data_IF_416954629793
#
_entry.id   IF_416954629793
#
_cell.length_a   1.000
_cell.length_b   1.000
_cell.length_c   1.000
_cell.angle_alpha   90.00
_cell.angle_beta   90.00
_cell.angle_gamma   90.00
#
_symmetry.space_group_name_H-M   'P 1'
#
loop_
_entity.id
_entity.type
_entity.pdbx_description
1 polymer ?
#
# COMPACT_ATOMS: atom_id res chain seq x y z
N UNK A 1 20.33 -10.41 21.16
CA UNK A 1 19.45 -10.80 20.16
C UNK A 1 18.49 -10.30 20.20
N UNK A 2 18.07 -8.26 20.21
CA UNK A 2 17.16 -7.77 20.17
C UNK A 2 16.66 -6.98 19.60
N UNK A 3 16.17 -7.44 18.79
CA UNK A 3 15.30 -6.58 17.60
C UNK A 3 14.66 -5.45 17.55
N UNK A 4 15.81 -4.44 17.46
CA UNK A 4 15.30 -3.23 17.24
C UNK A 4 14.59 -2.43 15.98
N UNK A 5 12.86 -3.04 16.19
CA UNK A 5 12.13 -2.32 15.62
C UNK A 5 12.39 -0.37 15.39
N UNK A 6 13.21 0.11 14.48
CA UNK A 6 13.45 1.03 14.49
C UNK A 6 11.96 1.72 14.25
N UNK A 7 11.30 1.57 15.01
CA UNK A 7 10.37 2.76 14.62
C UNK A 7 10.40 4.13 13.91
N UNK A 8 10.17 4.28 12.98
CA UNK A 8 10.44 5.22 11.87
C UNK A 8 9.37 6.75 12.48
N UNK A 9 10.40 7.60 12.87
CA UNK A 9 9.98 8.75 13.28
C UNK A 9 8.58 9.76 12.44
N UNK A 10 7.14 9.76 13.77
CA UNK A 10 6.48 10.39 13.36
C UNK A 10 7.05 11.71 13.12
N UNK A 11 6.87 12.15 11.56
CA UNK A 11 6.91 13.65 11.10
C UNK A 11 6.09 14.08 10.17
N UNK A 12 5.04 15.12 10.48
CA UNK A 12 3.95 15.10 9.85
C UNK A 12 4.04 15.20 8.42
N UNK A 13 3.52 14.63 7.76
CA UNK A 13 3.22 14.80 6.31
C UNK A 13 4.46 13.70 5.68
N UNK A 14 4.39 12.41 5.42
CA UNK A 14 5.63 11.54 4.64
C UNK A 14 5.62 12.55 3.30
N UNK A 15 6.77 12.79 3.37
CA UNK A 15 7.46 13.02 1.77
C UNK A 15 6.28 13.33 0.65
N UNK A 16 6.09 14.18 -0.06
CA UNK A 16 5.25 14.12 -0.71
C UNK A 16 5.30 13.42 -1.96
N UNK A 17 6.03 13.02 -2.26
CA UNK A 17 7.14 12.30 -3.30
C UNK A 17 6.78 11.08 -3.62
N UNK A 18 7.44 10.64 -1.86
CA UNK A 18 7.37 9.53 -1.44
C UNK A 18 6.13 8.27 -1.42
N UNK A 19 4.77 9.71 -0.84
CA UNK A 19 3.76 8.94 -1.13
C UNK A 19 3.02 9.26 -2.20
N UNK A 20 3.34 9.88 -3.67
CA UNK A 20 2.63 9.70 -4.82
C UNK A 20 3.89 8.78 -5.70
N UNK A 21 4.66 8.07 -5.48
CA UNK A 21 5.19 6.58 -5.83
C UNK A 21 4.69 5.87 -5.17
N UNK A 22 4.43 5.58 -3.70
CA UNK A 22 3.57 4.43 -3.33
C UNK A 22 1.93 4.48 -3.62
N UNK A 23 1.14 6.10 -3.82
CA UNK A 23 -0.05 5.22 -4.89
C UNK A 23 0.27 4.54 -6.21
N UNK A 24 1.07 5.48 -6.57
CA UNK A 24 1.19 4.51 -8.15
C UNK A 24 1.88 3.25 -8.38
N UNK A 25 2.49 2.68 -6.88
CA UNK A 25 2.71 1.20 -6.64
C UNK A 25 1.55 0.43 -6.67
N UNK A 26 0.37 1.20 -5.60
CA UNK A 26 -0.38 -0.03 -5.58
C UNK A 26 -1.35 0.11 -6.63
N UNK A 27 -1.58 1.39 -7.04
CA UNK A 27 -2.73 1.29 -8.39
C UNK A 27 -2.19 0.76 -9.56
N UNK A 28 -1.00 0.41 -9.99
CA UNK A 28 0.53 -0.61 -11.08
C UNK A 28 -0.06 -1.95 -10.55
N UNK A 29 0.01 -2.05 -9.11
CA UNK A 29 -0.70 -3.58 -8.71
C UNK A 29 -1.86 -3.71 -8.85
N UNK A 30 -2.65 -3.28 -8.07
CA UNK A 30 -3.95 -3.21 -8.56
C UNK A 30 -4.78 -3.35 -9.92
N UNK A 31 -4.15 -2.59 -10.94
CA UNK A 31 -4.31 -2.85 -12.32
C UNK A 31 -3.93 -4.32 -12.54
N UNK A 32 -2.33 -4.54 -12.30
CA UNK A 32 -2.03 -5.68 -12.87
C UNK A 32 -2.89 -7.02 -12.79
N UNK A 33 -3.30 -6.76 -10.91
CA UNK A 33 -3.72 -7.94 -10.21
C UNK A 33 -5.23 -8.21 -10.91
N UNK A 34 -5.78 -6.96 -11.51
CA UNK A 34 -7.31 -7.02 -11.94
C UNK A 34 -7.44 -7.61 -13.76
N UNK A 35 -6.37 -7.50 -14.11
CA UNK A 35 -6.06 -7.98 -15.76
C UNK A 35 -5.89 -9.06 -15.37
N UNK A 36 -4.88 -9.90 -14.58
CA UNK A 36 -4.63 -11.13 -14.52
C UNK A 36 -5.70 -12.59 -13.86
N UNK A 37 -6.29 -11.82 -13.20
CA UNK A 37 -7.65 -12.66 -12.39
C UNK A 37 -8.63 -11.90 -12.09
N UNK A 38 -9.08 -11.05 -12.46
CA UNK A 38 -10.33 -10.27 -12.61
C UNK A 38 -10.83 -9.57 -10.96
N UNK A 39 -11.60 -8.32 -11.03
CA UNK A 39 -12.21 -7.67 -10.33
C UNK A 39 -12.68 -8.31 -8.83
N UNK A 40 -13.48 -9.37 -9.48
CA UNK A 40 -14.11 -10.07 -8.07
C UNK A 40 -13.11 -11.02 -7.24
N UNK A 41 -12.19 -11.36 -8.20
CA UNK A 41 -11.19 -12.24 -7.37
C UNK A 41 -9.94 -11.45 -6.87
N UNK A 42 -9.91 -10.15 -6.77
CA UNK A 42 -8.43 -9.58 -5.87
C UNK A 42 -9.47 -8.97 -4.66
N UNK A 43 -8.27 -9.20 -3.82
CA UNK A 43 -8.72 -8.54 -2.33
C UNK A 43 -7.62 -7.18 -2.17
N UNK A 44 -7.84 -6.63 -1.33
CA UNK A 44 -7.13 -5.35 -0.96
C UNK A 44 -5.93 -5.79 -0.40
N UNK A 45 -5.82 -6.78 0.92
CA UNK A 45 -5.05 -7.98 0.73
C UNK A 45 -4.07 -8.62 0.26
N UNK A 46 -4.01 -8.53 -1.38
CA UNK A 46 -3.45 -9.31 -2.52
C UNK A 46 -2.90 -8.57 -2.18
N UNK A 47 -3.01 -7.16 -2.70
CA UNK A 47 -2.71 -6.23 -3.40
C UNK A 47 -1.70 -5.35 -2.47
N UNK A 48 -2.04 -5.10 -1.08
CA UNK A 48 -0.91 -4.95 0.18
C UNK A 48 -0.10 -6.06 0.20
N UNK A 49 0.20 -7.16 -0.17
CA UNK A 49 0.55 -8.03 -0.01
C UNK A 49 1.76 -7.86 -0.67
N UNK A 50 1.26 -7.88 -2.58
CA UNK A 50 2.13 -7.55 -3.71
C UNK A 50 2.89 -6.54 -3.48
N UNK A 51 2.31 -5.03 -3.04
CA UNK A 51 2.67 -3.67 -3.49
C UNK A 51 3.86 -3.57 -2.07
N UNK A 52 3.60 -4.31 -0.92
CA UNK A 52 4.96 -4.44 -0.07
C UNK A 52 4.28 -3.56 1.07
N UNK A 53 2.73 -3.37 1.03
CA UNK A 53 2.51 -2.41 1.86
C UNK A 53 1.22 -2.69 3.12
N UNK A 54 1.56 -1.78 4.33
CA UNK A 54 0.19 -2.23 5.27
C UNK A 54 -0.77 -2.17 4.91
N UNK A 55 -2.34 -2.95 4.92
CA UNK A 55 -4.10 -2.82 4.91
C UNK A 55 -4.21 -1.07 4.54
N UNK A 56 -3.47 -1.08 6.41
CA UNK A 56 -3.52 0.37 6.97
C UNK A 56 -3.59 1.62 6.07
N UNK A 57 -2.05 1.56 5.55
CA UNK A 57 -1.81 2.41 4.49
C UNK A 57 -2.70 2.80 3.11
N UNK A 58 -3.13 1.39 2.84
CA UNK A 58 -4.16 1.61 1.40
C UNK A 58 -5.10 2.54 1.90
N UNK A 59 -5.91 2.22 3.01
CA UNK A 59 -7.52 2.58 3.34
C UNK A 59 -6.90 4.47 3.78
N UNK A 60 -5.79 4.90 4.29
CA UNK A 60 -5.54 6.16 4.47
C UNK A 60 -5.66 6.49 3.34
N UNK A 61 -5.09 6.10 2.49
CA UNK A 61 -4.97 7.08 1.08
C UNK A 61 -6.02 6.93 0.33
N UNK A 62 -6.78 5.69 -0.16
CA UNK A 62 -8.13 5.35 -0.32
C UNK A 62 -9.06 5.02 0.52
N UNK A 63 -9.50 6.32 1.25
CA UNK A 63 -10.80 5.94 1.77
C UNK A 63 -11.82 5.59 0.72
N UNK A 64 -12.39 4.50 1.64
CA UNK A 64 -13.66 4.15 0.86
C UNK A 64 -14.46 4.57 0.96
N UNK A 65 -15.29 4.88 -0.08
CA UNK A 65 -16.87 5.23 0.03
C UNK A 65 -17.60 4.23 -1.37
#
# INVERSE_FOLDING_TARGET
MADQDRRRKFAGRPDSRMSEELDALILKTATRLFGEQGYAATSVEQIAAVAKVGKQTIYRRHPSK
#
